data_IF_406581506127
#
_entry.id   IF_406581506127
#
_cell.length_a   1.000
_cell.length_b   1.000
_cell.length_c   1.000
_cell.angle_alpha   90.00
_cell.angle_beta   90.00
_cell.angle_gamma   90.00
#
_symmetry.space_group_name_H-M   'P 1'
#
loop_
_entity.id
_entity.type
_entity.pdbx_description
1 polymer ?
#
# COMPACT_ATOMS: atom_id res chain seq x y z
N UNK A 1 12.66 -14.35 -21.39
CA UNK A 1 13.21 -14.45 -19.73
C UNK A 1 12.64 -15.27 -18.90
N UNK A 2 13.21 -15.65 -18.01
CA UNK A 2 12.58 -16.72 -17.14
C UNK A 2 11.67 -16.15 -15.98
N UNK A 3 10.71 -16.76 -15.54
CA UNK A 3 9.52 -15.64 -14.82
C UNK A 3 10.13 -15.76 -13.19
N UNK A 4 11.59 -16.36 -12.87
CA UNK A 4 11.97 -15.75 -11.82
C UNK A 4 12.87 -14.86 -11.78
N UNK A 5 13.66 -15.13 -12.88
CA UNK A 5 14.59 -13.67 -13.36
C UNK A 5 13.75 -12.63 -12.94
N UNK A 6 12.63 -12.11 -14.08
CA UNK A 6 11.72 -11.14 -13.93
C UNK A 6 11.61 -10.85 -12.16
N UNK A 7 11.05 -11.92 -11.29
CA UNK A 7 10.93 -11.32 -10.06
C UNK A 7 12.09 -11.15 -9.15
N UNK A 8 13.23 -11.60 -9.34
CA UNK A 8 14.28 -10.85 -8.87
C UNK A 8 14.59 -9.25 -9.41
N UNK A 9 14.23 -9.15 -10.91
CA UNK A 9 14.60 -7.59 -11.63
C UNK A 9 13.69 -6.84 -10.67
N UNK A 10 12.39 -7.40 -10.66
CA UNK A 10 11.15 -6.61 -9.80
C UNK A 10 11.86 -6.10 -8.16
N UNK A 11 12.14 -7.32 -7.73
CA UNK A 11 13.23 -6.54 -6.57
C UNK A 11 14.18 -5.91 -6.39
N UNK A 12 15.17 -5.82 -7.08
CA UNK A 12 16.04 -5.12 -7.90
C UNK A 12 15.95 -3.23 -7.86
N UNK A 13 14.61 -3.26 -8.79
CA UNK A 13 14.29 -2.37 -9.17
C UNK A 13 13.17 -1.57 -8.28
N UNK A 14 12.62 -2.23 -7.13
CA UNK A 14 12.15 -1.79 -5.87
C UNK A 14 12.85 -1.03 -5.46
N UNK A 15 14.15 -2.15 -4.80
CA UNK A 15 15.18 -1.61 -3.70
C UNK A 15 16.37 -0.38 -4.53
N UNK A 16 16.71 -0.05 -5.72
CA UNK A 16 17.13 1.08 -6.47
C UNK A 16 16.13 2.05 -6.16
N UNK A 17 14.78 2.36 -6.30
CA UNK A 17 13.60 2.91 -5.96
C UNK A 17 13.34 3.72 -4.94
N UNK A 18 13.66 2.62 -3.75
CA UNK A 18 14.12 2.72 -1.70
C UNK A 18 15.07 3.96 -2.14
N UNK A 19 16.52 3.69 -2.64
CA UNK A 19 17.80 4.52 -2.73
C UNK A 19 17.35 6.22 -3.30
N UNK A 20 16.38 5.83 -4.48
CA UNK A 20 16.36 6.84 -5.02
C UNK A 20 15.75 8.29 -4.70
N UNK A 21 14.65 7.08 -3.85
CA UNK A 21 13.79 8.11 -3.02
C UNK A 21 14.58 8.78 -1.37
N UNK A 22 15.74 8.14 -1.02
CA UNK A 22 16.40 8.42 0.61
C UNK A 22 17.05 9.53 -0.30
N UNK A 23 17.66 9.26 -1.56
CA UNK A 23 18.69 10.92 -2.61
C UNK A 23 17.89 11.93 -2.73
N UNK A 24 16.50 11.66 -3.15
CA UNK A 24 15.30 13.04 -3.68
C UNK A 24 14.78 13.68 -2.26
N UNK A 25 15.22 12.71 -0.64
CA UNK A 25 15.01 13.63 0.63
C UNK A 25 16.26 14.13 0.42
N UNK A 26 17.23 13.58 1.07
CA UNK A 26 18.44 14.02 1.08
C UNK A 26 19.00 15.26 0.04
N UNK A 27 18.63 15.40 -1.07
CA UNK A 27 18.42 16.95 -1.81
C UNK A 27 17.87 17.52 -2.12
N UNK A 28 16.52 17.45 -1.23
CA UNK A 28 15.34 18.14 -1.66
C UNK A 28 14.60 18.57 -3.00
N UNK A 29 15.22 17.61 -3.70
CA UNK A 29 14.77 17.26 -4.90
C UNK A 29 13.98 16.68 -5.56
N UNK A 30 12.39 16.69 -5.43
CA UNK A 30 11.46 15.65 -5.97
C UNK A 30 11.16 15.30 -7.60
N UNK A 31 12.00 15.39 -8.10
CA UNK A 31 12.09 14.98 -9.98
C UNK A 31 13.27 13.91 -9.75
N UNK A 32 13.96 13.47 -9.04
CA UNK A 32 15.02 12.23 -9.12
C UNK A 32 13.77 11.11 -8.60
N UNK A 33 13.35 11.28 -7.80
CA UNK A 33 12.09 10.12 -7.68
C UNK A 33 11.28 10.31 -8.81
N UNK A 34 10.66 11.20 -9.10
CA UNK A 34 9.80 10.78 -10.16
C UNK A 34 10.15 10.12 -11.31
N UNK A 35 11.19 11.30 -11.56
CA UNK A 35 12.24 10.17 -12.80
C UNK A 35 12.82 9.20 -12.40
N UNK A 36 13.10 8.79 -11.19
CA UNK A 36 13.35 6.94 -10.73
C UNK A 36 12.08 6.20 -11.31
N UNK A 37 10.93 6.86 -10.87
CA UNK A 37 10.14 6.17 -10.71
C UNK A 37 9.15 5.42 -12.28
N UNK A 38 9.28 6.61 -13.26
CA UNK A 38 8.55 6.57 -14.56
C UNK A 38 9.83 5.66 -14.96
N UNK A 39 10.84 6.00 -15.06
CA UNK A 39 12.04 4.50 -15.59
C UNK A 39 11.94 3.04 -15.15
N UNK A 40 11.14 3.04 -13.67
CA UNK A 40 11.47 2.05 -13.10
C UNK A 40 10.24 1.09 -13.78
N UNK A 41 9.18 1.91 -13.68
CA UNK A 41 8.23 1.43 -14.23
C UNK A 41 7.88 1.36 -15.86
N UNK A 42 8.65 2.21 -16.37
CA UNK A 42 8.93 1.56 -17.85
C UNK A 42 9.82 0.61 -18.50
N UNK A 43 10.55 0.63 -17.39
CA UNK A 43 11.88 -1.15 -17.44
C UNK A 43 11.51 -2.11 -17.19
N UNK A 44 10.05 -2.29 -16.19
CA UNK A 44 9.64 -3.40 -15.83
C UNK A 44 8.40 -3.95 -16.68
N UNK A 45 8.16 -2.79 -17.19
CA UNK A 45 7.21 -2.82 -18.34
C UNK A 45 7.68 -3.64 -19.75
N UNK A 46 8.62 -3.21 -20.40
CA UNK A 46 9.44 -3.86 -21.36
C UNK A 46 10.33 -5.07 -21.00
N UNK A 47 10.20 -5.74 -19.45
CA UNK A 47 10.79 -6.37 -19.13
C UNK A 47 9.70 -7.55 -18.97
N UNK A 48 8.63 -6.88 -19.17
CA UNK A 48 7.37 -7.82 -19.03
C UNK A 48 6.71 -8.33 -20.22
N UNK A 49 7.68 -8.08 -21.13
CA UNK A 49 7.26 -8.22 -22.72
C UNK A 49 8.33 -9.47 -23.20
N UNK A 50 9.45 -9.52 -22.53
CA UNK A 50 10.13 -10.37 -22.84
C UNK A 50 9.93 -11.61 -21.84
N UNK A 51 8.88 -11.93 -21.51
CA UNK A 51 8.87 -12.99 -20.56
C UNK A 51 7.91 -13.88 -21.23
N UNK A 52 8.63 -15.06 -21.62
CA UNK A 52 8.45 -16.09 -22.74
C UNK A 52 7.81 -17.55 -22.25
N UNK A 53 7.48 -17.37 -20.77
CA UNK A 53 7.37 -19.02 -20.11
C UNK A 53 6.45 -18.95 -18.77
N UNK A 54 4.93 -18.43 -19.48
CA UNK A 54 4.10 -17.98 -18.65
C UNK A 54 3.48 -19.50 -18.10
N UNK A 55 3.87 -19.92 -17.34
CA UNK A 55 3.38 -21.23 -17.29
C UNK A 55 1.67 -20.98 -16.73
N UNK A 56 1.01 -20.93 -16.83
CA UNK A 56 -0.04 -20.89 -15.90
C UNK A 56 -0.89 -22.03 -15.69
N UNK A 57 -1.00 -22.46 -14.38
CA UNK A 57 -0.98 -23.48 -13.87
C UNK A 57 -2.40 -23.34 -13.27
N UNK A 58 -3.87 -23.92 -13.30
CA UNK A 58 -5.16 -23.16 -12.85
C UNK A 58 -4.84 -23.33 -11.42
N UNK A 59 -4.41 -24.22 -10.80
CA UNK A 59 -3.70 -24.34 -8.99
C UNK A 59 -2.87 -22.98 -8.82
N UNK A 60 -2.38 -22.61 -9.44
CA UNK A 60 -1.53 -21.65 -9.12
C UNK A 60 -1.68 -20.12 -9.51
N UNK A 61 -2.88 -20.30 -10.15
CA UNK A 61 -3.73 -18.69 -10.56
C UNK A 61 -4.50 -19.10 -9.17
N UNK A 62 -4.95 -19.88 -8.64
CA UNK A 62 -6.17 -19.96 -7.19
C UNK A 62 -5.38 -20.08 -5.60
N UNK A 63 -3.90 -20.06 -5.68
CA UNK A 63 -3.48 -19.79 -4.86
C UNK A 63 -2.59 -18.00 -4.49
N UNK A 64 -2.46 -17.88 -6.03
CA UNK A 64 -2.00 -16.39 -6.07
C UNK A 64 -3.07 -15.73 -5.62
N UNK A 65 -4.38 -16.29 -6.13
CA UNK A 65 -5.63 -15.22 -5.66
C UNK A 65 -6.88 -15.16 -4.21
N UNK A 66 -5.98 -16.27 -3.89
CA UNK A 66 -6.05 -16.58 -2.16
C UNK A 66 -5.05 -16.00 -1.38
N UNK A 67 -3.85 -15.82 -1.79
CA UNK A 67 -2.87 -15.39 -1.26
C UNK A 67 -2.94 -13.80 -1.64
N UNK A 68 -3.55 -13.18 -2.62
CA UNK A 68 -3.67 -11.53 -2.79
C UNK A 68 -4.95 -11.20 -1.75
N UNK A 69 -5.55 -12.44 -1.50
CA UNK A 69 -6.80 -11.88 -0.61
C UNK A 69 -6.27 -11.61 1.08
N UNK A 70 -5.67 -12.55 1.18
CA UNK A 70 -4.92 -12.24 2.59
C UNK A 70 -3.77 -11.13 3.11
N UNK A 71 -3.27 -11.23 1.50
CA UNK A 71 -2.39 -9.62 1.82
C UNK A 71 -3.13 -8.20 2.05
N UNK A 72 -4.16 -8.26 0.74
CA UNK A 72 -4.78 -7.13 0.88
C UNK A 72 -5.82 -7.01 2.70
N UNK A 73 -6.20 -8.08 3.20
CA UNK A 73 -6.79 -8.02 4.82
C UNK A 73 -5.51 -7.10 5.67
N UNK A 74 -3.99 -7.98 5.45
CA UNK A 74 -2.89 -7.77 6.12
C UNK A 74 -2.49 -6.01 5.80
N UNK A 75 -2.23 -5.88 4.70
CA UNK A 75 -2.33 -4.05 3.92
C UNK A 75 -3.67 -3.07 4.48
N UNK A 76 -4.62 -4.01 4.51
CA UNK A 76 -5.56 -3.04 5.12
C UNK A 76 -5.34 -2.23 6.89
N UNK A 77 -5.08 -3.73 7.42
CA UNK A 77 -4.84 -3.18 8.92
C UNK A 77 -3.47 -2.60 8.84
N UNK A 78 -2.63 -2.41 8.08
CA UNK A 78 -1.32 -1.81 8.28
C UNK A 78 -1.32 -0.18 8.00
N UNK A 79 -2.58 0.01 6.78
CA UNK A 79 -2.82 0.99 6.00
C UNK A 79 -3.55 2.19 7.21
N UNK A 80 -4.77 1.35 7.89
CA UNK A 80 -5.41 1.90 9.24
C UNK A 80 -4.04 2.11 10.05
N UNK A 81 -3.59 1.50 10.64
CA UNK A 81 -2.43 2.05 12.05
C UNK A 81 -1.65 2.62 11.53
N UNK A 82 -1.21 2.85 10.31
CA UNK A 82 -0.20 4.21 9.77
C UNK A 82 -1.26 5.11 9.56
N UNK A 83 -2.42 5.64 9.08
CA UNK A 83 -3.26 6.65 8.97
C UNK A 83 -3.61 7.11 10.19
N UNK A 84 -4.17 6.28 11.17
CA UNK A 84 -4.54 6.84 12.39
C UNK A 84 -3.10 7.39 13.29
N UNK A 85 -2.10 6.39 13.09
CA UNK A 85 -0.98 7.02 13.73
C UNK A 85 -0.27 8.39 12.84
N UNK A 86 -0.30 9.00 11.58
CA UNK A 86 -0.52 10.00 11.20
C UNK A 86 -1.46 11.15 11.39
N UNK A 87 -2.88 10.63 11.56
CA UNK A 87 -4.00 11.94 12.55
C UNK A 87 -3.40 12.11 13.67
N UNK A 88 -3.14 11.05 14.36
CA UNK A 88 -2.69 10.98 15.97
C UNK A 88 -1.73 12.74 16.03
N UNK A 89 -0.64 11.84 15.75
CA UNK A 89 1.10 12.79 14.84
C UNK A 89 0.50 14.38 14.88
N UNK A 90 -0.18 14.20 14.17
CA UNK A 90 -0.52 15.79 12.78
C UNK A 90 -1.49 16.49 13.84
N UNK A 91 -2.40 15.71 14.52
CA UNK A 91 -3.60 16.70 15.25
C UNK A 91 -2.55 16.57 16.91
N UNK A 92 -1.63 16.28 17.51
CA UNK A 92 -0.87 16.26 18.45
C UNK A 92 -1.56 15.53 19.82
N UNK A 93 -3.04 15.76 20.21
CA UNK A 93 -3.75 15.65 20.86
C UNK A 93 -5.43 15.18 20.71
N UNK A 94 -6.17 13.82 20.49
CA UNK A 94 -7.39 14.13 19.79
C UNK A 94 -8.45 14.82 21.10
N UNK A 95 -7.86 14.91 22.09
CA UNK A 95 -8.94 15.17 23.58
C UNK A 95 -8.84 16.40 24.38
N UNK A 96 -7.56 17.33 23.57
CA UNK A 96 -7.39 18.51 24.58
C UNK A 96 -6.90 18.38 26.00
N UNK A 97 -5.99 16.93 26.21
CA UNK A 97 -5.47 17.11 27.41
C UNK A 97 -4.10 17.86 26.95
N UNK A 98 -3.60 18.13 28.60
CA UNK A 98 -2.33 19.24 28.47
C UNK A 98 -1.01 18.55 27.72
N UNK A 99 -0.35 18.88 27.16
CA UNK A 99 0.81 18.56 26.59
C UNK A 99 1.78 18.30 28.16
N UNK A 100 2.41 17.08 27.91
CA UNK A 100 3.25 16.47 29.17
C UNK A 100 4.54 17.69 28.76
N UNK A 101 4.99 18.60 29.45
CA UNK A 101 5.77 19.76 29.03
C UNK A 101 7.37 19.35 28.55
N UNK A 102 7.68 18.06 27.89
CA UNK A 102 9.29 17.46 28.03
C UNK A 102 9.04 16.27 26.74
N UNK A 103 8.20 17.17 25.51
CA UNK A 103 8.43 16.42 24.56
C UNK A 103 9.79 16.74 23.80
N UNK A 104 10.64 15.67 23.53
CA UNK A 104 12.16 16.25 22.77
C UNK A 104 11.77 17.11 21.70
N UNK A 105 13.08 18.28 21.52
CA UNK A 105 13.15 19.46 20.50
C UNK A 105 12.95 18.96 19.15
N UNK A 106 13.10 17.37 19.29
CA UNK A 106 13.17 17.29 17.81
C UNK A 106 12.03 16.61 17.32
N UNK A 107 10.65 16.39 18.33
CA UNK A 107 9.53 15.74 18.10
C UNK A 107 9.19 16.31 16.48
N UNK A 108 8.23 15.55 15.62
CA UNK A 108 7.89 16.33 13.92
C UNK A 108 7.05 17.89 14.80
N UNK A 109 7.25 18.92 14.93
CA UNK A 109 5.99 20.07 15.12
C UNK A 109 5.17 19.42 14.36
N UNK A 110 3.46 20.05 15.34
CA UNK A 110 2.72 19.80 14.20
C UNK A 110 2.57 20.69 12.92
N UNK A 111 2.42 19.64 12.17
CA UNK A 111 2.73 20.02 10.51
C UNK A 111 1.02 19.51 10.30
N UNK A 112 0.15 20.27 10.54
CA UNK A 112 -1.25 20.04 9.91
C UNK A 112 -1.78 19.37 9.06
N UNK A 113 -0.39 19.17 7.60
CA UNK A 113 -0.59 19.01 6.95
C UNK A 113 -0.83 17.13 6.81
N UNK A 114 0.06 17.02 7.71
CA UNK A 114 0.10 15.00 8.16
C UNK A 114 -1.14 14.69 8.79
N UNK A 115 -1.60 15.36 9.58
CA UNK A 115 -2.87 15.32 10.06
C UNK A 115 -4.24 15.07 8.69
N UNK A 116 -4.07 16.34 8.49
CA UNK A 116 -4.94 16.18 7.29
C UNK A 116 -4.88 15.04 6.07
N UNK A 117 -4.03 14.46 5.54
CA UNK A 117 -3.01 13.47 4.95
C UNK A 117 -4.02 12.30 5.82
N UNK A 118 -3.19 11.99 7.01
CA UNK A 118 -3.81 11.06 7.63
C UNK A 118 -5.67 10.50 7.91
N UNK A 119 -6.65 12.06 8.06
CA UNK A 119 -7.63 12.11 7.91
C UNK A 119 -8.63 11.64 6.63
N UNK A 120 -7.86 12.21 5.63
CA UNK A 120 -8.27 11.85 4.26
C UNK A 120 -8.01 10.68 3.87
N UNK A 121 -6.52 10.05 4.30
CA UNK A 121 -6.44 8.86 3.68
C UNK A 121 -7.67 7.82 4.64
N UNK A 122 -8.33 7.76 5.74
CA UNK A 122 -8.81 7.18 6.55
C UNK A 122 -10.36 7.37 5.67
N UNK A 123 -11.05 8.58 5.68
CA UNK A 123 -12.33 8.85 4.71
C UNK A 123 -11.89 7.74 3.22
N UNK A 124 -11.14 7.78 2.78
CA UNK A 124 -10.75 7.08 1.62
C UNK A 124 -11.18 5.54 1.76
N UNK A 125 -10.36 5.24 2.71
CA UNK A 125 -10.24 3.81 3.86
C UNK A 125 -11.84 3.14 4.06
N UNK A 126 -12.29 4.33 4.71
CA UNK A 126 -13.62 4.25 5.07
C UNK A 126 -15.05 3.77 3.96
N UNK A 127 -14.63 4.54 2.57
CA UNK A 127 -15.46 4.52 1.48
C UNK A 127 -14.90 2.90 0.83
N UNK A 128 -13.74 2.34 0.85
CA UNK A 128 -13.63 1.28 0.45
C UNK A 128 -14.03 -0.10 1.04
N UNK A 129 -14.34 0.75 2.22
CA UNK A 129 -14.57 -0.51 3.47
C UNK A 129 -15.88 -0.91 3.04
N UNK A 130 -16.71 0.35 3.14
CA UNK A 130 -18.77 0.35 2.80
C UNK A 130 -18.35 -0.14 1.22
N UNK A 131 -17.97 -0.36 0.46
CA UNK A 131 -17.95 -0.53 -1.17
C UNK A 131 -17.56 -2.26 -1.03
N UNK A 132 -17.13 -2.57 -0.56
CA UNK A 132 -16.41 -3.76 -0.28
C UNK A 132 -17.59 -4.51 0.59
N UNK A 133 -18.04 -4.01 1.43
CA UNK A 133 -19.27 -4.65 2.16
C UNK A 133 -20.51 -4.72 1.10
N UNK A 134 -20.62 -3.60 0.62
CA UNK A 134 -21.86 -3.42 -0.19
C UNK A 134 -21.44 -4.11 -1.44
N UNK A 135 -20.92 -4.39 -1.80
CA UNK A 135 -20.56 -5.76 -3.02
C UNK A 135 -20.78 -6.98 -2.33
N UNK A 136 -20.37 -7.19 -1.55
CA UNK A 136 -20.14 -8.32 -0.59
C UNK A 136 -21.43 -8.60 -0.15
N UNK A 137 -22.56 -7.76 0.15
CA UNK A 137 -23.90 -7.80 0.90
C UNK A 137 -24.94 -8.60 -0.68
N UNK A 138 -24.41 -7.34 -1.63
CA UNK A 138 -25.05 -7.50 -2.85
C UNK A 138 -25.15 -8.81 -3.54
N UNK A 139 -23.63 -8.87 -3.43
CA UNK A 139 -23.47 -10.25 -4.60
C UNK A 139 -23.71 -11.54 -3.74
N UNK A 140 -23.75 -11.46 -2.09
CA UNK A 140 -23.99 -12.67 -1.41
C UNK A 140 -25.84 -12.66 -1.54
N UNK A 141 -26.49 -11.82 -1.32
CA UNK A 141 -28.01 -11.61 -1.75
C UNK A 141 -28.48 -12.08 -3.40
N UNK A 142 -27.42 -11.58 -4.16
CA UNK A 142 -27.81 -12.53 -5.33
C UNK A 142 -27.48 -13.61 -5.84
N UNK A 143 -26.14 -14.07 -5.66
CA UNK A 143 -25.41 -15.52 -5.72
C UNK A 143 -25.44 -16.32 -4.81
N UNK A 144 -25.95 -16.30 -3.54
CA UNK A 144 -26.80 -16.94 -2.55
C UNK A 144 -24.83 -17.54 -1.41
N UNK A 145 -25.27 -17.79 -0.69
CA UNK A 145 -24.41 -18.24 0.73
C UNK A 145 -23.11 -18.92 0.05
N UNK A 146 -21.59 -18.07 0.73
CA UNK A 146 -20.17 -18.93 0.00
C UNK A 146 -19.74 -19.56 1.23
N UNK A 147 -20.56 -20.80 2.05
CA UNK A 147 -20.47 -21.13 2.76
C UNK A 147 -20.68 -22.86 3.09
N UNK A 148 -20.36 -22.74 1.22
CA UNK A 148 -20.25 -24.36 0.38
C UNK A 148 -18.42 -24.56 0.49
N UNK A 149 -18.11 -24.58 2.07
CA UNK A 149 -17.10 -25.50 2.27
C UNK A 149 -17.25 -26.98 1.92
N UNK A 150 -17.02 -27.01 0.01
CA UNK A 150 -16.26 -28.45 -0.59
C UNK A 150 -14.94 -28.05 -0.36
N UNK A 151 -14.61 -29.50 0.67
CA UNK A 151 -13.59 -29.96 0.74
C UNK A 151 -12.19 -29.49 0.15
#
# INVERSE_FOLDING_TARGET
MKQNTFYLMLGIVGLIEVGLFWLSVVLHNPLIITAGFIMGVGLLYVARMTITDIREDERAVLISQKAGSRTLEVFWVLFFAVSLGSAVIGFGTPLGLPRPRELPRDFPRDEPHLGYFGIFQMIMLCCIAFLYIGFRVYYARKYGEWDTDEE
#
